data_IF_454348299469
#
_entry.id   IF_454348299469
#
_cell.length_a   1.000
_cell.length_b   1.000
_cell.length_c   1.000
_cell.angle_alpha   90.00
_cell.angle_beta   90.00
_cell.angle_gamma   90.00
#
_symmetry.space_group_name_H-M   'P 1'
#
loop_
_entity.id
_entity.type
_entity.pdbx_description
1 polymer ?
#
# COMPACT_ATOMS: atom_id res chain seq x y z
N UNK A 1 -14.03 -7.55 -28.93
CA UNK A 1 -13.84 -6.48 -27.34
C UNK A 1 -12.94 -5.18 -28.29
N UNK A 2 -14.18 -3.90 -28.21
CA UNK A 2 -13.74 -2.92 -28.30
C UNK A 2 -12.75 -1.71 -27.41
N UNK A 3 -11.64 -2.05 -27.02
CA UNK A 3 -10.89 -1.31 -25.98
C UNK A 3 -11.13 0.03 -26.25
N UNK A 4 -11.96 0.43 -25.12
CA UNK A 4 -12.46 2.01 -24.36
C UNK A 4 -11.37 2.57 -24.87
N UNK A 5 -10.63 3.20 -25.59
CA UNK A 5 -9.38 4.18 -25.59
C UNK A 5 -9.80 5.50 -24.26
N UNK A 6 -9.11 5.45 -23.13
CA UNK A 6 -9.62 6.41 -22.17
C UNK A 6 -8.50 7.73 -22.86
N UNK A 7 -9.74 8.65 -23.24
CA UNK A 7 -9.36 10.10 -23.75
C UNK A 7 -8.71 10.61 -22.15
N UNK A 8 -7.47 10.41 -21.87
CA UNK A 8 -6.63 11.26 -21.27
C UNK A 8 -6.57 12.50 -21.70
N UNK A 9 -7.20 13.96 -21.11
CA UNK A 9 -6.79 15.39 -21.59
C UNK A 9 -5.66 15.41 -21.09
N UNK A 10 -4.44 16.11 -21.49
CA UNK A 10 -3.32 16.76 -21.45
C UNK A 10 -4.07 17.99 -21.49
N UNK A 11 -2.89 18.72 -20.26
CA UNK A 11 -3.71 20.21 -19.63
C UNK A 11 -2.02 20.52 -19.55
N UNK A 12 -1.42 20.89 -20.71
CA UNK A 12 -0.26 21.67 -20.14
C UNK A 12 -0.29 23.29 -19.16
N UNK A 13 0.80 23.27 -18.62
CA UNK A 13 0.88 24.44 -17.92
C UNK A 13 1.46 25.21 -18.60
N UNK A 14 0.73 26.67 -18.03
CA UNK A 14 1.47 27.89 -18.65
C UNK A 14 2.68 28.49 -18.45
N UNK A 15 3.20 27.51 -17.18
CA UNK A 15 4.54 28.13 -16.55
C UNK A 15 5.54 28.11 -17.81
N UNK A 16 6.46 28.72 -17.69
CA UNK A 16 7.91 29.30 -18.24
C UNK A 16 8.70 28.03 -18.26
N UNK A 17 9.31 26.87 -18.85
CA UNK A 17 10.70 26.29 -18.66
C UNK A 17 11.61 27.20 -18.17
N UNK A 18 11.81 26.47 -17.10
CA UNK A 18 12.92 27.36 -15.73
C UNK A 18 13.50 25.78 -15.55
N UNK A 19 15.03 25.93 -14.91
CA UNK A 19 15.64 24.58 -14.49
C UNK A 19 15.06 24.54 -12.92
N UNK A 20 15.24 23.35 -13.43
CA UNK A 20 14.52 22.02 -11.78
C UNK A 20 15.58 21.50 -11.56
N UNK A 21 16.08 21.60 -11.86
CA UNK A 21 17.38 20.99 -10.77
C UNK A 21 17.61 21.58 -9.32
N UNK A 22 17.05 19.89 -7.78
CA UNK A 22 17.28 20.20 -7.22
C UNK A 22 18.47 19.50 -6.37
N UNK A 23 19.36 20.02 -5.27
CA UNK A 23 20.52 18.93 -4.76
C UNK A 23 19.66 17.42 -4.96
N UNK A 24 20.24 16.78 -5.10
CA UNK A 24 19.73 15.17 -4.81
C UNK A 24 20.28 14.63 -2.99
N UNK A 25 19.12 14.06 -2.18
CA UNK A 25 19.39 13.48 -1.14
C UNK A 25 20.69 12.92 -1.42
N UNK A 26 21.67 13.05 -0.44
CA UNK A 26 22.49 12.16 -0.15
C UNK A 26 22.26 11.20 0.22
N UNK A 27 22.98 10.03 -0.53
CA UNK A 27 23.34 8.83 -1.02
C UNK A 27 22.82 8.01 0.23
N UNK A 28 23.14 8.22 1.28
CA UNK A 28 23.05 7.65 3.08
C UNK A 28 21.36 7.81 3.53
N UNK A 29 20.74 8.87 2.87
CA UNK A 29 18.94 8.94 2.97
C UNK A 29 18.22 7.85 3.04
N UNK A 30 18.61 6.98 2.22
CA UNK A 30 17.58 5.89 2.59
C UNK A 30 18.67 4.20 2.23
N UNK A 31 20.01 4.93 2.81
CA UNK A 31 20.86 3.11 3.72
C UNK A 31 21.01 3.12 4.94
N UNK A 32 20.15 4.38 5.59
CA UNK A 32 19.11 3.41 6.46
C UNK A 32 18.43 2.66 6.81
N UNK A 33 18.47 1.35 6.49
CA UNK A 33 17.53 0.24 6.85
C UNK A 33 16.41 0.77 6.83
N UNK A 34 15.46 0.40 6.42
CA UNK A 34 14.35 0.68 6.78
C UNK A 34 13.75 0.43 8.05
N UNK A 35 13.44 1.23 9.08
CA UNK A 35 12.98 0.85 10.41
C UNK A 35 11.64 0.46 10.45
N UNK A 36 10.88 0.46 9.15
CA UNK A 36 9.76 -0.30 9.31
C UNK A 36 10.05 -2.25 9.27
N UNK A 37 10.90 -2.50 8.83
CA UNK A 37 11.48 -4.25 8.85
C UNK A 37 11.89 -4.25 10.41
N UNK A 38 12.00 -3.72 11.17
CA UNK A 38 12.35 -4.19 12.41
C UNK A 38 12.04 -3.62 13.99
N UNK A 39 10.28 -3.81 13.46
CA UNK A 39 9.23 -3.99 14.26
C UNK A 39 8.70 -4.89 14.78
N UNK A 40 9.39 -5.79 16.00
CA UNK A 40 9.05 -7.08 16.21
C UNK A 40 8.33 -6.64 17.52
N UNK A 41 6.96 -7.14 17.32
CA UNK A 41 6.24 -7.53 18.52
C UNK A 41 5.75 -8.97 19.33
N UNK A 42 6.61 -8.63 20.43
CA UNK A 42 6.98 -10.03 20.82
C UNK A 42 5.49 -10.07 22.23
N UNK A 43 4.67 -11.03 21.87
CA UNK A 43 3.56 -11.11 22.42
C UNK A 43 3.69 -11.98 23.42
N UNK A 44 3.67 -11.79 24.86
CA UNK A 44 4.01 -12.52 25.86
C UNK A 44 2.56 -13.36 26.40
N UNK A 45 2.52 -13.99 25.31
CA UNK A 45 0.93 -14.97 25.82
C UNK A 45 0.76 -16.33 25.03
N UNK A 46 0.33 -17.33 25.32
CA UNK A 46 -0.14 -18.44 24.93
C UNK A 46 -0.15 -18.44 23.94
N UNK A 47 -0.75 -18.66 22.43
CA UNK A 47 -1.48 -18.34 21.14
C UNK A 47 -2.78 -18.82 21.57
N UNK A 48 -3.88 -17.94 22.05
CA UNK A 48 -5.20 -18.51 22.43
C UNK A 48 -5.44 -19.61 20.91
N UNK A 49 -5.95 -19.93 21.30
CA UNK A 49 -6.60 -21.38 19.66
C UNK A 49 -7.72 -20.41 19.54
N UNK A 50 -7.79 -19.92 18.25
CA UNK A 50 -9.15 -19.37 17.28
C UNK A 50 -10.25 -19.68 18.20
N UNK A 51 -10.94 -19.16 18.59
CA UNK A 51 -12.15 -20.04 19.49
C UNK A 51 -12.80 -19.89 17.73
N UNK A 52 -14.09 -20.80 18.10
CA UNK A 52 -14.87 -20.94 16.88
C UNK A 52 -16.13 -20.10 16.56
N UNK A 53 -15.90 -18.62 17.42
CA UNK A 53 -16.49 -17.62 18.08
C UNK A 53 -16.04 -16.65 17.26
N UNK A 54 -14.27 -16.78 16.57
CA UNK A 54 -13.21 -16.06 15.92
C UNK A 54 -13.61 -16.30 14.32
N UNK A 55 -13.98 -17.29 14.44
CA UNK A 55 -14.22 -17.63 12.39
C UNK A 55 -15.29 -17.67 12.27
N UNK A 56 -16.44 -17.62 12.57
CA UNK A 56 -17.69 -17.16 12.47
C UNK A 56 -18.08 -15.62 12.24
N UNK A 57 -17.06 -14.77 13.69
CA UNK A 57 -16.71 -13.65 13.36
C UNK A 57 -16.47 -13.10 11.97
N UNK A 58 -15.23 -13.49 11.55
CA UNK A 58 -14.53 -13.55 10.31
C UNK A 58 -15.15 -13.77 8.70
N UNK A 59 -16.17 -14.67 8.89
CA UNK A 59 -16.86 -15.15 7.84
C UNK A 59 -18.18 -13.74 7.40
N UNK A 60 -18.08 -13.28 8.57
CA UNK A 60 -19.62 -12.12 8.89
C UNK A 60 -19.02 -10.91 7.92
N UNK A 61 -17.67 -10.71 7.92
CA UNK A 61 -17.26 -9.56 7.93
C UNK A 61 -16.51 -10.02 6.00
N UNK A 62 -16.61 -11.11 5.24
CA UNK A 62 -16.17 -11.36 4.06
C UNK A 62 -16.65 -10.15 2.95
N UNK A 63 -16.06 -9.69 2.26
CA UNK A 63 -16.43 -8.76 1.31
C UNK A 63 -17.39 -9.08 0.44
N UNK A 64 -18.47 -8.39 -0.39
CA UNK A 64 -19.15 -9.17 -0.83
C UNK A 64 -18.90 -9.85 -2.89
N UNK A 65 -17.49 -9.74 -2.84
CA UNK A 65 -16.45 -10.30 -4.34
C UNK A 65 -16.07 -11.70 -3.47
N UNK A 66 -16.03 -12.09 -2.07
CA UNK A 66 -15.13 -12.88 -1.53
C UNK A 66 -16.44 -14.58 -1.99
N UNK A 67 -15.30 -15.41 -2.75
CA UNK A 67 -16.11 -16.80 -3.27
C UNK A 67 -16.48 -16.33 -4.47
N UNK A 68 -16.90 -15.76 -5.31
CA UNK A 68 -16.80 -15.64 -6.89
C UNK A 68 -16.01 -16.20 -8.18
N UNK A 69 -15.52 -17.11 -7.95
CA UNK A 69 -14.68 -18.47 -8.78
C UNK A 69 -16.15 -19.22 -9.69
#
# INVERSE_FOLDING_TARGET
>A
MLERKRRRVFKASPAKDYDRHADSASHNLGAIDSTDDERFVSLDGEPLPLSHADMSFWKEQEPPHYGTQ
#
